data_IF_859013845583
#
_entry.id   IF_859013845583
#
_cell.length_a   1.000
_cell.length_b   1.000
_cell.length_c   1.000
_cell.angle_alpha   90.00
_cell.angle_beta   90.00
_cell.angle_gamma   90.00
#
_symmetry.space_group_name_H-M   'P 1'
#
loop_
_entity.id
_entity.type
_entity.pdbx_description
1 polymer ?
#
# COMPACT_ATOMS: atom_id res chain seq x y z
N UNK A 1 -4.36 -31.44 2.73
CA UNK A 1 -3.85 -31.34 1.63
C UNK A 1 -5.03 -30.77 0.70
N UNK A 2 -4.78 -29.03 1.01
CA UNK A 2 -6.05 -28.34 -0.12
C UNK A 2 -4.86 -27.91 -1.43
N UNK A 3 -5.78 -28.13 -2.53
CA UNK A 3 -5.38 -27.84 -3.64
C UNK A 3 -5.79 -26.54 -3.95
N UNK A 4 -4.20 -25.41 -4.25
CA UNK A 4 -4.85 -24.09 -4.85
C UNK A 4 -4.92 -24.34 -6.29
N UNK A 5 -5.96 -24.16 -7.05
CA UNK A 5 -6.13 -24.40 -8.31
C UNK A 5 -5.39 -23.66 -9.50
N UNK A 6 -4.49 -23.45 -10.34
CA UNK A 6 -4.41 -22.92 -11.41
C UNK A 6 -5.02 -21.72 -11.73
N UNK A 7 -4.48 -20.25 -11.23
CA UNK A 7 -4.64 -19.43 -11.95
C UNK A 7 -3.08 -18.77 -12.48
N UNK A 8 -3.15 -18.35 -13.72
CA UNK A 8 -1.94 -17.43 -13.74
C UNK A 8 -1.50 -16.04 -14.09
N UNK A 9 -2.00 -15.91 -13.08
CA UNK A 9 -1.78 -14.23 -12.84
C UNK A 9 -1.77 -13.92 -11.38
N UNK A 10 -0.80 -13.78 -11.12
CA UNK A 10 -0.45 -12.69 -9.95
C UNK A 10 -0.91 -13.38 -8.43
N UNK A 11 -1.08 -14.83 -8.01
CA UNK A 11 -1.43 -14.96 -6.86
C UNK A 11 0.14 -14.42 -5.59
N UNK A 12 -0.05 -13.48 -5.22
CA UNK A 12 0.71 -12.14 -4.40
C UNK A 12 -0.29 -11.98 -3.04
N UNK A 13 -0.38 -12.97 -2.58
CA UNK A 13 -1.32 -13.03 -1.31
C UNK A 13 -0.02 -12.33 -0.70
N UNK A 14 -0.11 -10.97 -0.26
CA UNK A 14 0.46 -10.14 0.43
C UNK A 14 -0.14 -10.06 1.47
N UNK A 15 0.57 -11.07 2.43
CA UNK A 15 0.61 -10.85 4.45
C UNK A 15 1.17 -9.92 4.75
N UNK A 16 0.64 -8.38 4.93
CA UNK A 16 1.47 -7.37 5.15
C UNK A 16 0.85 -7.69 6.96
N UNK A 17 1.58 -8.08 7.42
CA UNK A 17 1.40 -8.15 8.64
C UNK A 17 1.99 -6.75 9.52
N UNK A 18 0.87 -5.32 8.78
CA UNK A 18 0.89 -4.09 9.36
C UNK A 18 0.22 -4.56 10.68
N UNK A 19 1.35 -4.57 11.17
CA UNK A 19 1.01 -4.64 13.26
C UNK A 19 -0.43 -3.34 13.11
N UNK A 20 0.20 -1.98 12.58
CA UNK A 20 -0.92 -1.40 12.77
C UNK A 20 -0.96 -0.12 11.59
N UNK A 21 -2.27 0.26 11.02
CA UNK A 21 -2.07 1.20 10.12
C UNK A 21 -1.93 2.30 10.29
N UNK A 22 -1.16 3.27 9.85
CA UNK A 22 -0.27 4.42 10.70
C UNK A 22 -1.84 5.31 10.35
N UNK A 23 -2.86 5.42 10.03
CA UNK A 23 -3.91 6.07 10.05
C UNK A 23 -5.26 5.18 10.75
N UNK A 24 -6.78 6.00 11.31
CA UNK A 24 -7.35 5.34 12.35
C UNK A 24 -8.45 4.98 11.38
N UNK A 25 -8.58 5.54 10.27
CA UNK A 25 -9.58 5.30 9.09
C UNK A 25 -9.56 5.90 7.72
N UNK A 26 -10.32 5.28 6.58
CA UNK A 26 -10.05 5.50 5.10
C UNK A 26 -10.50 7.09 4.89
N UNK A 27 -11.20 7.89 6.08
CA UNK A 27 -11.67 8.97 5.83
C UNK A 27 -10.24 10.05 6.12
N UNK A 28 -9.90 10.00 7.57
CA UNK A 28 -8.54 10.21 7.90
C UNK A 28 -7.65 10.63 6.04
N UNK A 29 -7.13 9.37 5.46
CA UNK A 29 -6.71 8.73 4.61
C UNK A 29 -7.13 9.91 3.26
N UNK A 30 -7.94 9.69 2.95
CA UNK A 30 -8.57 11.22 2.07
C UNK A 30 -8.62 11.96 2.49
N UNK A 31 -8.12 12.58 3.42
CA UNK A 31 -8.23 14.09 4.13
C UNK A 31 -6.59 14.00 4.07
N UNK A 32 -5.64 13.44 3.84
CA UNK A 32 -4.35 13.75 4.44
C UNK A 32 -3.68 14.60 2.91
N UNK A 33 -2.73 15.86 3.93
CA UNK A 33 -1.89 16.29 2.90
C UNK A 33 -1.23 15.56 2.04
N UNK A 34 -0.13 16.14 0.74
CA UNK A 34 1.11 15.20 0.76
C UNK A 34 1.89 14.71 1.25
N UNK A 35 2.73 15.42 2.43
CA UNK A 35 3.58 15.25 3.02
C UNK A 35 3.32 14.06 3.86
N UNK A 36 1.71 13.78 4.62
CA UNK A 36 1.14 12.78 5.26
C UNK A 36 1.19 11.66 4.57
N UNK A 37 0.67 11.65 3.28
CA UNK A 37 0.56 10.79 2.30
C UNK A 37 2.13 10.10 2.25
N UNK A 38 2.98 10.57 1.92
CA UNK A 38 4.60 10.68 1.99
C UNK A 38 4.84 9.91 3.35
N UNK A 39 4.80 10.38 3.97
CA UNK A 39 5.13 9.46 5.41
C UNK A 39 4.36 8.65 5.43
N UNK A 40 3.05 8.48 5.30
CA UNK A 40 2.51 6.65 5.45
C UNK A 40 2.84 5.86 3.98
N UNK A 41 3.25 5.84 2.84
CA UNK A 41 3.69 5.29 1.97
C UNK A 41 4.91 4.92 2.44
N UNK A 42 6.19 5.59 2.88
CA UNK A 42 7.59 5.57 3.60
C UNK A 42 7.34 3.99 3.99
N UNK A 43 6.61 4.19 5.31
CA UNK A 43 6.21 3.30 6.31
C UNK A 43 5.94 1.85 5.85
N UNK A 44 5.15 2.15 4.62
CA UNK A 44 4.08 0.67 4.46
C UNK A 44 6.12 -0.01 3.28
N UNK A 45 6.45 1.11 2.60
CA UNK A 45 7.29 0.81 1.57
C UNK A 45 8.57 0.45 2.29
N UNK A 46 8.73 0.30 3.95
CA UNK A 46 9.92 0.06 4.28
C UNK A 46 9.71 -1.50 4.45
N UNK A 47 8.36 -1.68 4.78
CA UNK A 47 8.18 -2.99 5.39
C UNK A 47 7.59 -3.96 3.93
N UNK A 48 7.32 -3.51 2.59
CA UNK A 48 7.35 -4.26 1.65
C UNK A 48 8.28 -4.77 0.54
N UNK A 49 8.25 -5.83 0.07
CA UNK A 49 9.37 -5.80 -0.69
C UNK A 49 9.27 -5.09 -1.70
N UNK A 50 10.16 -4.84 -2.87
CA UNK A 50 10.93 -3.98 -3.29
C UNK A 50 9.73 -3.85 -4.51
N UNK A 51 9.65 -5.32 -4.95
CA UNK A 51 8.47 -5.27 -5.99
C UNK A 51 7.10 -4.44 -5.81
N UNK A 52 6.66 -4.88 -4.93
CA UNK A 52 5.00 -4.02 -4.18
C UNK A 52 5.57 -2.67 -3.66
N UNK A 53 6.84 -1.77 -3.69
CA UNK A 53 6.77 -0.14 -2.88
C UNK A 53 6.33 0.37 -4.02
N UNK A 54 5.10 1.35 -3.18
CA UNK A 54 4.47 2.57 -3.85
C UNK A 54 6.04 3.43 -4.48
N UNK A 55 5.68 3.95 -5.78
CA UNK A 55 6.11 4.69 -6.40
C UNK A 55 5.87 6.37 -5.93
N UNK A 56 6.78 6.80 -5.16
CA UNK A 56 6.85 8.19 -4.43
C UNK A 56 7.42 9.24 -5.53
N UNK A 57 8.05 9.17 -6.90
CA UNK A 57 8.57 10.08 -7.19
C UNK A 57 7.63 11.53 -7.43
N UNK A 58 8.12 12.63 -7.49
CA UNK A 58 7.23 13.45 -7.30
C UNK A 58 6.62 14.33 -8.55
N UNK A 59 6.90 12.89 -9.98
CA UNK A 59 5.68 12.83 -10.95
C UNK A 59 4.40 12.29 -10.70
N UNK A 60 4.55 11.80 -9.27
CA UNK A 60 3.19 11.02 -9.21
C UNK A 60 2.15 11.90 -8.70
N UNK A 61 0.82 12.23 -8.66
CA UNK A 61 -0.14 13.02 -8.48
C UNK A 61 -0.40 12.40 -6.84
N UNK A 62 -1.01 12.79 -6.07
CA UNK A 62 -1.37 12.56 -4.65
C UNK A 62 -2.46 11.39 -4.99
N UNK A 63 -3.30 11.62 -5.19
CA UNK A 63 -4.46 10.71 -6.00
C UNK A 63 -3.57 9.03 -5.78
N UNK A 64 -2.82 8.88 -6.81
CA UNK A 64 -1.98 7.84 -6.77
C UNK A 64 -1.25 7.20 -5.68
N UNK A 65 -0.70 7.83 -5.01
CA UNK A 65 -0.05 7.26 -3.25
C UNK A 65 -1.24 6.71 -2.73
N UNK A 66 -2.27 7.82 -2.66
CA UNK A 66 -3.52 7.47 -1.75
C UNK A 66 -4.26 6.22 -2.25
N UNK A 67 -4.73 5.86 -3.73
CA UNK A 67 -5.09 4.21 -4.24
C UNK A 67 -4.37 3.30 -4.13
N UNK A 68 -2.99 3.90 -3.98
CA UNK A 68 -1.41 2.58 -3.75
C UNK A 68 -2.04 2.23 -2.03
N UNK A 69 -1.88 3.11 -1.56
CA UNK A 69 -2.13 3.13 0.23
C UNK A 69 -3.00 2.18 0.35
N UNK A 70 -4.12 2.60 -0.25
CA UNK A 70 -5.64 1.64 0.16
C UNK A 70 -5.53 0.33 -0.77
N UNK A 71 -4.81 0.42 -1.76
CA UNK A 71 -4.77 -1.22 -2.01
C UNK A 71 -3.79 -2.30 -1.23
N UNK A 72 -3.21 -1.47 -0.39
CA UNK A 72 -2.25 -2.27 0.66
C UNK A 72 -2.93 -2.71 1.98
N UNK A 73 -3.68 -1.93 2.37
CA UNK A 73 -4.68 -2.24 3.72
C UNK A 73 -5.70 -2.76 3.37
#
# INVERSE_FOLDING_TARGET
>A
IALLNDLPELDAVVVTALDSVPFCCHADLLSMARPELLAVALRLNARLPVALQIDLSPLRPDAYIRTAIELLV
#
